data_IF_146188495657
#
_entry.id   IF_146188495657
#
_cell.length_a   1.000
_cell.length_b   1.000
_cell.length_c   1.000
_cell.angle_alpha   90.00
_cell.angle_beta   90.00
_cell.angle_gamma   90.00
#
_symmetry.space_group_name_H-M   'P 1'
#
loop_
_entity.id
_entity.type
_entity.pdbx_description
1 polymer ?
#
# COMPACT_ATOMS: atom_id res chain seq x y z
N UNK A 1 30.07 23.60 -9.02
CA UNK A 1 29.15 24.31 -8.20
C UNK A 1 28.65 23.10 -7.32
N UNK A 2 29.06 23.03 -6.47
CA UNK A 2 28.50 21.79 -5.36
C UNK A 2 27.15 21.74 -4.16
N UNK A 3 26.10 21.36 -4.60
CA UNK A 3 25.16 21.04 -4.16
C UNK A 3 25.11 20.33 -2.78
N UNK A 4 25.42 20.55 -1.73
CA UNK A 4 25.43 19.89 -0.16
C UNK A 4 23.54 19.34 0.17
N UNK A 5 23.08 18.62 0.09
CA UNK A 5 21.82 18.11 0.97
C UNK A 5 21.96 17.40 1.92
N UNK A 6 22.16 18.15 2.62
CA UNK A 6 22.35 17.63 4.41
C UNK A 6 20.84 16.68 4.95
N UNK A 7 20.75 15.82 5.22
CA UNK A 7 19.67 14.81 5.71
C UNK A 7 19.85 15.17 7.30
N UNK A 8 18.86 15.50 7.61
CA UNK A 8 18.70 15.66 9.35
C UNK A 8 16.97 14.56 9.63
N UNK A 9 18.20 13.65 10.98
CA UNK A 9 16.86 12.83 11.17
C UNK A 9 16.42 13.27 12.61
N UNK A 10 15.25 12.94 12.58
CA UNK A 10 14.83 13.50 13.49
C UNK A 10 13.82 12.82 14.51
N UNK A 11 14.08 12.47 15.60
CA UNK A 11 13.57 10.84 16.81
C UNK A 11 13.10 11.11 17.90
N UNK A 12 12.11 10.66 18.05
CA UNK A 12 11.01 9.85 19.25
C UNK A 12 11.17 10.74 21.02
N UNK A 13 10.08 10.21 21.18
CA UNK A 13 9.27 10.84 22.78
C UNK A 13 8.57 11.48 23.25
N UNK A 14 7.16 10.94 24.18
CA UNK A 14 6.63 10.53 24.46
C UNK A 14 5.48 10.46 24.89
N UNK A 15 4.32 9.46 24.78
CA UNK A 15 3.14 9.37 25.62
C UNK A 15 2.05 9.98 26.66
N UNK A 16 0.83 10.03 26.53
CA UNK A 16 0.37 9.48 27.95
C UNK A 16 -1.48 9.15 27.28
N UNK A 17 -2.37 8.26 27.69
CA UNK A 17 -3.85 7.55 27.78
C UNK A 17 -4.66 9.09 28.19
N UNK A 18 -5.99 8.53 27.66
CA UNK A 18 -6.79 8.15 28.18
C UNK A 18 -8.87 8.64 27.59
N UNK A 19 -9.68 7.41 27.67
CA UNK A 19 -11.30 8.09 27.16
C UNK A 19 -12.06 8.56 27.79
N UNK A 20 -13.05 9.05 27.35
CA UNK A 20 -14.59 8.63 28.02
C UNK A 20 -15.78 9.47 27.33
N UNK A 21 -17.34 9.05 27.37
CA UNK A 21 -17.90 9.58 26.27
C UNK A 21 -18.80 10.74 26.55
N UNK A 22 -19.91 11.30 26.08
CA UNK A 22 -21.04 11.86 25.92
C UNK A 22 -21.90 11.89 24.70
N UNK A 23 -23.43 11.04 25.64
CA UNK A 23 -24.18 10.96 24.65
C UNK A 23 -25.34 12.27 24.65
N UNK A 24 -26.14 12.87 24.33
CA UNK A 24 -27.38 11.89 24.08
C UNK A 24 -28.60 12.86 22.87
N UNK A 25 -29.25 12.56 22.22
CA UNK A 25 -30.32 13.54 21.74
C UNK A 25 -31.07 12.86 20.31
N UNK A 26 -32.00 12.32 20.46
CA UNK A 26 -32.77 11.50 18.99
C UNK A 26 -34.09 13.23 19.03
N UNK A 27 -34.27 12.48 17.46
CA UNK A 27 -35.36 13.71 17.23
C UNK A 27 -36.04 12.60 16.07
N UNK A 28 -37.29 11.62 16.00
CA UNK A 28 -37.47 10.75 15.21
C UNK A 28 -38.81 11.66 14.36
N UNK A 29 -38.82 11.52 12.86
CA UNK A 29 -39.86 11.78 11.95
C UNK A 29 -39.73 10.32 11.42
N UNK A 30 -40.39 10.08 11.10
CA UNK A 30 -40.96 8.59 10.35
C UNK A 30 -41.82 9.10 9.47
N UNK A 31 -41.12 8.69 8.05
CA UNK A 31 -41.98 7.90 6.66
C UNK A 31 -40.92 8.29 5.70
N UNK A 32 -40.77 6.86 5.68
CA UNK A 32 -40.10 6.73 4.25
C UNK A 32 -40.05 5.03 4.23
N UNK A 33 -40.64 4.51 3.07
CA UNK A 33 -40.80 2.97 2.91
C UNK A 33 -39.22 2.16 3.65
N UNK A 34 -39.15 1.41 4.78
CA UNK A 34 -38.02 1.02 4.88
C UNK A 34 -37.88 -0.50 3.80
N UNK A 35 -37.18 -0.99 3.15
CA UNK A 35 -36.86 -1.71 2.27
C UNK A 35 -36.65 -3.19 3.21
N UNK A 36 -37.53 -4.20 3.08
CA UNK A 36 -37.39 -5.33 3.75
C UNK A 36 -35.54 -5.55 3.60
N UNK A 37 -35.21 -4.98 4.60
CA UNK A 37 -33.12 -5.88 4.63
C UNK A 37 -33.44 -7.05 5.65
N UNK A 38 -34.16 -7.96 4.55
CA UNK A 38 -33.57 -9.40 4.39
C UNK A 38 -32.67 -10.37 4.20
N UNK A 39 -31.64 -10.09 4.81
CA UNK A 39 -30.00 -10.51 4.31
C UNK A 39 -29.37 -10.20 5.60
N UNK A 40 -28.27 -11.40 5.62
CA UNK A 40 -26.61 -11.32 6.08
C UNK A 40 -25.96 -10.79 5.21
N UNK A 41 -25.41 -10.01 5.49
CA UNK A 41 -24.52 -9.09 4.31
C UNK A 41 -23.20 -10.27 3.96
N UNK A 42 -23.14 -10.36 2.63
CA UNK A 42 -22.54 -11.68 1.36
C UNK A 42 -21.32 -11.13 0.51
N UNK A 43 -21.13 -11.96 -0.30
CA UNK A 43 -20.00 -11.44 -1.69
C UNK A 43 -21.28 -10.35 -2.49
N UNK A 44 -22.23 -10.62 -2.52
CA UNK A 44 -23.10 -10.47 -3.36
C UNK A 44 -23.37 -8.28 -2.92
N UNK A 45 -22.56 -8.10 -1.67
CA UNK A 45 -22.53 -6.72 -1.27
C UNK A 45 -21.29 -5.87 -1.15
N UNK A 46 -20.26 -6.88 -1.66
CA UNK A 46 -19.18 -6.16 -1.62
C UNK A 46 -19.02 -5.05 -2.94
N UNK A 47 -19.43 -5.50 -4.13
CA UNK A 47 -19.69 -4.00 -5.15
C UNK A 47 -19.79 -2.72 -4.40
N UNK A 48 -21.02 -2.92 -3.91
CA UNK A 48 -21.71 -1.63 -3.02
C UNK A 48 -20.86 -0.97 -2.24
N UNK A 49 -20.31 -1.68 -1.33
CA UNK A 49 -19.63 -1.24 0.02
C UNK A 49 -18.22 -0.83 -1.01
N UNK A 50 -17.71 -1.46 -2.00
CA UNK A 50 -16.41 -1.23 -2.48
C UNK A 50 -16.61 0.65 -3.29
N UNK A 51 -17.74 0.60 -3.99
CA UNK A 51 -17.93 1.87 -4.46
C UNK A 51 -18.38 2.69 -3.33
N UNK A 52 -19.18 2.85 -1.92
CA UNK A 52 -19.32 4.12 -1.27
C UNK A 52 -17.92 3.75 -0.25
N UNK A 53 -17.07 3.48 0.11
CA UNK A 53 -15.55 3.44 0.81
C UNK A 53 -15.07 4.30 -0.74
N UNK A 54 -14.98 4.13 -1.50
CA UNK A 54 -14.31 4.54 -2.54
C UNK A 54 -14.56 6.17 -3.08
N UNK A 55 -16.29 6.63 -2.75
CA UNK A 55 -16.76 7.93 -2.54
C UNK A 55 -16.37 8.66 -1.21
N UNK A 56 -16.13 7.75 -0.23
CA UNK A 56 -15.86 8.32 0.89
C UNK A 56 -14.48 8.91 0.57
N UNK A 57 -13.41 8.17 0.56
CA UNK A 57 -12.32 8.31 0.08
C UNK A 57 -12.14 9.30 -0.52
N UNK A 58 -12.43 9.96 -1.44
CA UNK A 58 -12.61 10.97 -2.87
C UNK A 58 -13.18 11.89 -2.34
N UNK A 59 -14.10 12.14 -1.21
CA UNK A 59 -14.66 13.41 -1.19
C UNK A 59 -13.73 13.94 0.29
N UNK A 60 -13.06 13.37 0.86
CA UNK A 60 -11.97 13.41 2.08
C UNK A 60 -10.89 13.78 1.09
N UNK A 61 -10.25 13.31 -0.16
CA UNK A 61 -9.23 13.23 -0.59
C UNK A 61 -9.41 14.82 -1.56
N UNK A 62 -10.86 14.75 -1.65
CA UNK A 62 -11.14 16.31 -2.42
C UNK A 62 -10.97 17.77 -1.67
N UNK A 63 -11.45 16.91 -0.30
CA UNK A 63 -11.44 18.41 1.02
C UNK A 63 -10.27 18.48 1.43
N UNK A 64 -9.02 17.80 0.65
CA UNK A 64 -7.40 18.21 1.20
C UNK A 64 -6.77 18.43 -0.28
N UNK A 65 -7.62 18.42 -1.70
CA UNK A 65 -7.17 19.05 -2.72
C UNK A 65 -6.16 18.21 -3.35
N UNK A 66 -6.82 16.92 -3.44
CA UNK A 66 -5.63 15.73 -3.77
C UNK A 66 -7.01 14.97 -4.79
N UNK A 67 -5.93 14.17 -5.98
CA UNK A 67 -6.49 14.02 -6.97
C UNK A 67 -7.83 12.43 -6.59
N UNK A 68 -8.93 12.36 -7.44
CA UNK A 68 -9.59 11.13 -6.98
C UNK A 68 -8.78 9.79 -7.40
N UNK A 69 -9.26 9.08 -6.14
CA UNK A 69 -8.74 7.24 -7.17
C UNK A 69 -9.33 6.50 -7.62
N UNK A 70 -9.54 5.45 -7.91
CA UNK A 70 -10.22 4.90 -8.89
C UNK A 70 -9.68 3.39 -8.45
N UNK A 71 -10.60 2.68 -8.25
CA UNK A 71 -10.87 1.06 -8.00
C UNK A 71 -10.03 0.33 -8.61
N UNK A 72 -8.94 -0.70 -7.89
CA UNK A 72 -8.25 -1.55 -8.41
C UNK A 72 -8.98 -3.00 -8.00
N UNK A 73 -8.92 -3.44 -8.85
CA UNK A 73 -10.24 -5.06 -9.14
C UNK A 73 -8.70 -5.93 -8.43
N UNK A 74 -7.84 -6.07 -8.96
CA UNK A 74 -6.19 -6.62 -8.44
C UNK A 74 -5.95 -6.73 -6.64
N UNK A 75 -5.98 -5.10 -6.66
CA UNK A 75 -5.31 -4.88 -5.27
C UNK A 75 -7.06 -4.79 -4.10
N UNK A 76 -8.30 -5.17 -4.76
CA UNK A 76 -9.61 -5.57 -3.89
C UNK A 76 -9.42 -7.13 -4.42
N UNK A 77 -8.97 -7.79 -4.76
CA UNK A 77 -8.92 -9.12 -4.45
C UNK A 77 -7.60 -9.68 -3.55
N UNK A 78 -6.43 -9.12 -3.94
CA UNK A 78 -5.40 -9.23 -2.76
C UNK A 78 -5.59 -8.77 -1.24
N UNK A 79 -6.08 -7.29 -1.07
CA UNK A 79 -6.91 -7.32 -0.06
C UNK A 79 -7.79 -7.95 0.42
N UNK A 80 -9.01 -8.83 -0.12
CA UNK A 80 -10.21 -9.55 0.35
C UNK A 80 -9.25 -10.84 0.69
N UNK A 81 -8.41 -11.41 0.38
CA UNK A 81 -7.64 -12.55 0.68
C UNK A 81 -6.59 -12.32 2.41
N UNK A 82 -6.48 -11.27 2.11
CA UNK A 82 -5.71 -10.99 3.60
C UNK A 82 -6.84 -10.10 4.70
N UNK A 83 -7.94 -9.44 3.99
CA UNK A 83 -8.85 -9.43 5.38
C UNK A 83 -9.27 -10.80 5.97
N UNK A 84 -9.82 -11.77 4.94
CA UNK A 84 -10.23 -12.70 5.05
C UNK A 84 -9.37 -13.62 5.86
N UNK A 85 -8.32 -14.02 5.82
CA UNK A 85 -6.85 -14.53 6.24
C UNK A 85 -7.04 -13.79 8.06
N UNK A 86 -7.30 -12.11 8.43
CA UNK A 86 -7.10 -11.63 9.33
C UNK A 86 -8.85 -12.18 10.14
N UNK A 87 -9.69 -12.58 9.39
CA UNK A 87 -10.69 -13.02 9.57
C UNK A 87 -10.88 -14.28 10.31
N UNK A 88 -10.14 -14.71 9.61
CA UNK A 88 -9.96 -16.64 9.61
C UNK A 88 -9.30 -16.87 10.96
N UNK A 89 -7.62 -16.13 11.27
CA UNK A 89 -7.22 -16.38 11.97
C UNK A 89 -7.16 -15.40 13.72
N UNK A 90 -8.39 -15.03 13.59
CA UNK A 90 -8.75 -13.56 14.41
C UNK A 90 -7.68 -12.87 15.02
N UNK A 91 -6.98 -12.29 14.02
CA UNK A 91 -5.79 -11.25 14.20
C UNK A 91 -6.08 -9.87 13.33
N UNK A 92 -4.97 -8.74 13.66
CA UNK A 92 -5.42 -7.60 12.82
C UNK A 92 -3.55 -7.26 12.73
N UNK A 93 -3.19 -7.43 10.77
CA UNK A 93 -1.58 -7.02 11.05
C UNK A 93 -1.69 -7.11 9.68
N UNK A 94 -0.31 -6.47 9.15
CA UNK A 94 -0.41 -6.23 7.35
C UNK A 94 0.43 -7.55 7.26
N UNK A 95 0.81 -8.21 8.00
CA UNK A 95 1.26 -9.66 8.35
C UNK A 95 0.32 -10.70 7.81
N UNK A 96 0.26 -11.65 6.51
CA UNK A 96 -0.19 -12.62 6.38
C UNK A 96 -0.14 -13.72 7.35
N UNK A 97 -0.82 -14.58 7.72
CA UNK A 97 -0.47 -15.92 8.27
C UNK A 97 0.31 -16.52 7.66
N UNK A 98 0.89 -16.51 6.61
CA UNK A 98 2.43 -16.85 6.03
C UNK A 98 3.39 -16.06 5.86
N UNK A 99 3.36 -15.17 6.82
CA UNK A 99 4.90 -13.87 6.76
C UNK A 99 4.72 -12.95 5.94
N UNK A 100 3.88 -13.18 5.09
CA UNK A 100 3.91 -12.07 3.68
C UNK A 100 3.59 -10.82 4.07
N UNK A 101 4.07 -9.95 3.92
CA UNK A 101 3.88 -8.00 4.04
C UNK A 101 3.21 -7.65 2.85
N UNK A 102 2.36 -6.28 2.59
CA UNK A 102 1.24 -6.30 1.56
C UNK A 102 1.94 -6.59 0.25
N UNK A 103 3.01 -5.99 -0.28
CA UNK A 103 3.78 -5.67 -1.35
C UNK A 103 4.33 -7.31 -1.97
N UNK A 104 4.60 -8.00 -0.52
CA UNK A 104 4.66 -9.35 -1.29
C UNK A 104 3.31 -10.08 -1.82
N UNK A 105 2.17 -9.77 -1.28
CA UNK A 105 0.92 -10.31 -1.81
C UNK A 105 0.42 -10.03 -3.08
N UNK A 106 0.93 -8.40 -3.22
CA UNK A 106 0.52 -7.66 -4.48
C UNK A 106 1.24 -7.96 -5.47
N UNK A 107 2.56 -8.16 -5.09
CA UNK A 107 3.80 -8.55 -6.29
C UNK A 107 3.57 -9.80 -7.01
N UNK A 108 3.29 -11.04 -5.73
CA UNK A 108 3.06 -12.13 -6.05
C UNK A 108 1.79 -12.64 -6.87
N UNK A 109 0.72 -11.79 -6.90
CA UNK A 109 -0.79 -11.45 -7.67
C UNK A 109 -0.40 -11.06 -8.78
N UNK A 110 0.18 -10.72 -9.35
CA UNK A 110 0.72 -10.57 -10.74
C UNK A 110 0.91 -8.75 -10.59
N UNK A 111 0.90 -8.50 -9.23
CA UNK A 111 0.90 -6.48 -9.19
C UNK A 111 2.28 -6.31 -9.90
N UNK A 112 2.75 -5.17 -10.01
CA UNK A 112 3.98 -4.31 -10.27
C UNK A 112 3.98 -2.94 -9.75
N UNK A 113 2.66 -2.21 -9.13
CA UNK A 113 2.92 -0.90 -9.24
C UNK A 113 2.79 -0.86 -7.47
N UNK A 114 3.46 0.01 -7.07
CA UNK A 114 3.69 0.56 -5.36
C UNK A 114 2.49 0.53 -4.83
N UNK A 115 2.47 -0.37 -3.18
CA UNK A 115 1.46 -0.42 -2.63
C UNK A 115 1.90 0.18 -1.18
N UNK A 116 0.69 1.11 -0.68
CA UNK A 116 0.57 0.97 0.74
C UNK A 116 -0.70 0.38 1.45
N UNK A 117 -1.20 -0.15 2.62
CA UNK A 117 -1.70 -0.74 2.91
C UNK A 117 -2.37 0.00 4.43
N UNK A 118 -3.52 0.88 4.36
CA UNK A 118 -4.37 0.48 6.26
C UNK A 118 -5.18 -0.68 6.56
N UNK A 119 -4.98 -1.10 7.54
CA UNK A 119 -5.86 -2.01 8.14
C UNK A 119 -6.83 -1.93 9.63
N UNK A 120 -8.18 -2.67 9.48
CA UNK A 120 -9.12 -1.70 10.36
C UNK A 120 -9.68 -3.56 11.09
N UNK A 121 -10.51 -3.57 12.41
CA UNK A 121 -10.99 -4.69 12.17
C UNK A 121 -12.03 -3.69 13.28
N UNK A 122 -13.46 -4.83 13.12
CA UNK A 122 -14.57 -4.68 14.14
C UNK A 122 -14.61 -6.26 14.76
N UNK A 123 -14.86 -6.27 16.36
CA UNK A 123 -15.27 -7.72 16.54
C UNK A 123 -16.50 -7.18 17.27
N UNK A 124 -17.27 -8.07 17.30
CA UNK A 124 -18.51 -8.64 17.77
C UNK A 124 -19.67 -7.30 17.86
N UNK A 125 -19.67 -7.23 15.95
CA UNK A 125 -20.55 -6.32 15.18
C UNK A 125 -21.94 -6.79 16.12
N UNK A 126 -22.59 -5.92 15.66
CA UNK A 126 -23.91 -5.20 16.86
C UNK A 126 -25.00 -6.17 15.16
N UNK A 127 -25.06 -5.88 14.33
CA UNK A 127 -25.78 -6.01 12.94
C UNK A 127 -24.68 -6.43 12.28
N UNK A 128 -25.50 -7.60 11.49
CA UNK A 128 -24.95 -8.55 10.13
C UNK A 128 -25.79 -8.11 8.85
N UNK A 129 -26.68 -7.08 9.16
CA UNK A 129 -27.49 -6.85 7.68
C UNK A 129 -26.43 -6.02 6.99
N UNK A 130 -26.65 -5.80 5.82
CA UNK A 130 -25.87 -5.25 4.86
C UNK A 130 -25.98 -3.68 5.31
N UNK A 131 -26.76 -2.53 5.36
CA UNK A 131 -26.55 -1.30 5.99
C UNK A 131 -25.67 -1.77 7.49
N UNK A 132 -26.11 -2.39 8.22
CA UNK A 132 -25.25 -2.15 9.48
C UNK A 132 -23.89 -2.44 8.92
N UNK A 133 -23.32 -3.53 7.75
CA UNK A 133 -21.74 -3.65 8.17
C UNK A 133 -21.27 -2.46 7.16
N UNK A 134 -21.90 -1.79 6.12
CA UNK A 134 -21.66 -0.74 5.49
C UNK A 134 -21.57 0.48 6.39
N UNK A 135 -22.04 0.52 7.59
CA UNK A 135 -22.13 1.51 8.75
C UNK A 135 -20.79 1.35 9.18
N UNK A 136 -20.79 0.01 9.55
CA UNK A 136 -19.34 -0.58 10.14
C UNK A 136 -18.02 -0.29 9.56
N UNK A 137 -18.11 -0.51 8.36
CA UNK A 137 -16.94 0.03 7.65
C UNK A 137 -16.44 1.51 7.48
N UNK A 138 -17.22 2.09 7.17
CA UNK A 138 -17.33 3.65 6.77
C UNK A 138 -17.02 4.48 8.54
N UNK A 139 -17.67 3.58 9.21
CA UNK A 139 -16.79 4.26 10.69
C UNK A 139 -15.28 3.75 11.01
N UNK A 140 -14.91 2.71 10.64
CA UNK A 140 -13.81 2.07 10.44
C UNK A 140 -12.88 2.48 9.88
N UNK A 141 -13.09 3.30 8.54
CA UNK A 141 -12.43 4.32 7.50
C UNK A 141 -12.36 5.47 8.14
N UNK A 142 -13.28 6.23 8.67
CA UNK A 142 -13.06 7.39 9.37
C UNK A 142 -12.93 7.45 10.51
N UNK A 143 -12.10 6.52 11.49
CA UNK A 143 -11.13 6.29 12.76
C UNK A 143 -9.84 6.43 12.45
N UNK A 144 -9.55 5.47 11.10
CA UNK A 144 -8.87 5.90 10.55
C UNK A 144 -8.27 6.97 9.74
N UNK A 145 -8.91 7.77 9.48
CA UNK A 145 -8.63 8.91 8.70
C UNK A 145 -8.69 9.98 9.87
N UNK A 146 -9.37 10.22 10.94
CA UNK A 146 -9.52 11.14 12.08
C UNK A 146 -8.40 10.88 13.15
N UNK A 147 -7.13 9.96 12.44
CA UNK A 147 -6.09 10.00 13.65
C UNK A 147 -5.31 11.10 13.51
N UNK A 148 -4.47 11.30 14.78
CA UNK A 148 -3.68 12.48 14.82
C UNK A 148 -2.30 12.54 15.12
N UNK A 149 -1.21 12.79 14.58
CA UNK A 149 -0.04 13.33 14.59
C UNK A 149 0.39 13.18 16.36
N UNK A 150 1.46 12.05 16.60
CA UNK A 150 2.53 11.44 15.49
C UNK A 150 1.46 9.69 15.46
N UNK A 151 0.42 9.94 15.95
CA UNK A 151 0.35 8.75 15.74
C UNK A 151 -0.95 8.49 14.26
N UNK A 152 -0.95 9.24 13.65
CA UNK A 152 -1.51 9.26 12.24
C UNK A 152 -1.31 8.51 11.04
N UNK A 153 -0.25 7.43 11.51
CA UNK A 153 -0.22 6.60 9.81
C UNK A 153 -1.32 6.37 9.20
N UNK A 154 -2.29 5.62 9.60
CA UNK A 154 -3.49 5.61 8.36
C UNK A 154 -4.06 6.93 7.72
N UNK A 155 -3.94 8.04 8.37
CA UNK A 155 -4.67 9.22 7.85
C UNK A 155 -3.33 9.46 6.87
N UNK A 156 -1.74 9.48 7.10
CA UNK A 156 -0.82 10.02 5.89
C UNK A 156 -1.17 8.90 5.02
N UNK A 157 -1.48 7.91 4.92
CA UNK A 157 -1.68 6.61 3.69
C UNK A 157 -2.68 7.44 2.71
N UNK A 158 -4.03 7.22 3.74
CA UNK A 158 -5.36 7.97 2.69
C UNK A 158 -5.17 9.01 2.01
N UNK A 159 -4.34 10.07 2.76
CA UNK A 159 -3.90 11.41 1.92
C UNK A 159 -2.77 11.31 1.24
N UNK A 160 -1.73 10.48 1.06
CA UNK A 160 -0.51 10.37 0.52
C UNK A 160 -0.95 10.83 -1.14
N UNK A 161 -0.45 11.98 -1.50
CA UNK A 161 -0.48 12.32 -2.91
C UNK A 161 -0.23 11.93 -3.76
N UNK A 162 0.50 10.81 -4.26
CA UNK A 162 1.24 9.73 -5.30
C UNK A 162 -0.26 8.26 -5.65
N UNK A 163 -0.79 8.14 -4.75
CA UNK A 163 -2.14 7.61 -4.84
C UNK A 163 -3.04 8.13 -5.96
N UNK A 164 -3.16 6.70 -7.02
CA UNK A 164 -4.02 6.77 -7.97
C UNK A 164 -5.11 5.78 -7.74
N UNK A 165 -4.90 4.84 -7.23
CA UNK A 165 -5.97 3.79 -6.89
C UNK A 165 -6.25 3.36 -5.60
N UNK A 166 -7.31 2.53 -5.29
CA UNK A 166 -7.38 2.08 -4.21
C UNK A 166 -8.01 0.85 -4.65
N UNK A 167 -7.60 -0.56 -3.27
CA UNK A 167 -8.65 -2.20 -3.39
C UNK A 167 -8.92 -1.77 -2.20
N UNK A 168 -10.49 -2.23 -1.96
CA UNK A 168 -10.70 -2.29 -0.31
C UNK A 168 -11.03 -3.97 -0.21
N UNK A 169 -10.67 -4.56 0.44
CA UNK A 169 -10.85 -6.26 1.37
C UNK A 169 -11.61 -6.14 2.13
N UNK A 170 -12.80 -6.78 2.17
CA UNK A 170 -13.69 -6.71 3.59
C UNK A 170 -13.87 -8.41 3.23
N UNK A 171 -14.01 -8.85 4.51
CA UNK A 171 -14.08 -10.02 5.37
C UNK A 171 -14.93 -10.23 6.40
N UNK A 172 -16.21 -10.37 6.38
CA UNK A 172 -17.44 -10.89 8.17
C UNK A 172 -17.29 -12.13 7.79
N UNK A 173 -16.53 -12.53 9.26
CA UNK A 173 -16.93 -14.35 9.93
C UNK A 173 -17.49 -14.02 10.72
N UNK A 174 -18.05 -14.75 11.62
CA UNK A 174 -19.14 -14.57 12.22
C UNK A 174 -19.79 -13.25 12.77
N UNK A 175 -19.24 -12.86 13.53
CA UNK A 175 -19.68 -11.19 14.21
C UNK A 175 -18.03 -10.62 14.24
N UNK A 176 -16.90 -11.11 13.28
CA UNK A 176 -15.82 -10.32 12.90
C UNK A 176 -15.94 -9.89 12.15
N UNK A 177 -15.61 -8.14 11.31
CA UNK A 177 -15.31 -7.83 10.25
C UNK A 177 -14.07 -7.30 10.57
N UNK A 178 -13.30 -7.34 8.72
CA UNK A 178 -12.21 -6.92 8.31
C UNK A 178 -12.56 -5.95 7.57
N UNK A 179 -11.55 -5.23 7.61
CA UNK A 179 -11.04 -4.23 5.98
C UNK A 179 -9.38 -3.89 6.10
N UNK A 180 -9.12 -4.10 4.85
CA UNK A 180 -7.54 -4.05 4.63
C UNK A 180 -8.06 -2.93 3.23
N UNK A 181 -7.51 -1.72 3.15
CA UNK A 181 -7.28 -0.65 2.23
C UNK A 181 -6.12 -0.81 1.17
N UNK A 182 -5.97 -1.01 0.42
CA UNK A 182 -4.85 -1.06 -0.41
C UNK A 182 -4.22 -0.43 -1.73
N UNK A 183 -3.96 0.83 -1.32
CA UNK A 183 -3.16 2.20 -2.12
C UNK A 183 -2.36 1.80 -3.02
N UNK A 184 -2.75 2.22 -4.44
CA UNK A 184 -1.81 2.01 -5.45
C UNK A 184 -1.19 2.81 -6.41
N UNK A 185 0.23 2.95 -6.52
CA UNK A 185 0.49 4.11 -7.04
C UNK A 185 0.98 3.85 -8.71
N UNK A 186 -0.16 3.67 -10.30
CA UNK A 186 0.38 3.98 -11.30
C UNK A 186 1.02 4.36 -11.82
N UNK A 187 2.43 4.57 -12.15
CA UNK A 187 3.01 5.31 -12.92
C UNK A 187 4.12 4.79 -13.84
N UNK A 188 4.08 3.63 -13.67
CA UNK A 188 4.95 2.78 -14.59
C UNK A 188 4.46 1.19 -14.92
N UNK A 189 4.55 1.37 -16.32
CA UNK A 189 4.44 0.15 -17.31
C UNK A 189 5.42 -0.79 -17.00
N UNK A 190 5.45 -1.71 -16.25
CA UNK A 190 6.78 -2.39 -16.04
C UNK A 190 6.55 -3.61 -17.36
N UNK A 191 7.53 -4.09 -18.30
CA UNK A 191 7.70 -4.95 -18.82
C UNK A 191 8.40 -6.23 -17.99
N UNK A 192 7.94 -7.66 -19.11
CA UNK A 192 7.89 -8.49 -18.16
C UNK A 192 9.01 -9.03 -17.62
N UNK A 193 8.92 -9.52 -16.47
CA UNK A 193 10.29 -9.98 -15.47
C UNK A 193 9.81 -10.94 -15.04
N UNK A 194 10.46 -12.17 -14.47
CA UNK A 194 10.77 -13.87 -14.07
C UNK A 194 9.96 -13.12 -12.57
N UNK A 195 9.52 -13.84 -11.91
CA UNK A 195 9.13 -14.02 -10.52
C UNK A 195 9.66 -14.70 -9.29
N UNK A 196 10.52 -15.43 -10.30
CA UNK A 196 10.89 -16.70 -9.37
C UNK A 196 12.43 -17.29 -10.47
N UNK A 197 13.38 -17.25 -9.63
CA UNK A 197 14.56 -16.93 -10.85
C UNK A 197 15.59 -17.95 -9.72
N UNK A 198 16.52 -18.79 -10.09
CA UNK A 198 18.00 -19.72 -9.52
C UNK A 198 18.61 -18.69 -8.53
N UNK A 199 19.44 -18.75 -7.89
CA UNK A 199 20.59 -17.64 -7.25
C UNK A 199 21.72 -17.48 -7.75
N UNK A 200 22.26 -16.50 -7.71
CA UNK A 200 23.66 -15.67 -8.56
C UNK A 200 22.55 -14.79 -9.92
N UNK A 201 21.46 -15.08 -9.76
CA UNK A 201 21.05 -14.42 -11.54
C UNK A 201 21.09 -13.12 -11.80
N UNK A 202 21.38 -12.27 -12.27
CA UNK A 202 21.27 -10.83 -12.96
C UNK A 202 19.92 -10.86 -13.87
N UNK A 203 18.77 -10.37 -13.21
CA UNK A 203 17.73 -9.86 -14.29
C UNK A 203 17.62 -8.34 -14.80
N UNK A 204 17.30 -8.53 -16.53
CA UNK A 204 16.94 -7.06 -17.54
C UNK A 204 15.72 -6.76 -16.29
N UNK A 205 15.74 -5.61 -16.06
CA UNK A 205 14.20 -4.66 -15.56
C UNK A 205 14.30 -3.64 -16.48
N UNK A 206 13.07 -3.90 -17.24
CA UNK A 206 12.44 -2.18 -17.97
C UNK A 206 11.51 -2.00 -18.09
N UNK A 207 11.04 -0.80 -18.25
CA UNK A 207 9.88 -0.60 -17.84
C UNK A 207 9.51 0.90 -18.93
N UNK A 208 8.46 1.64 -18.76
CA UNK A 208 8.19 2.64 -18.87
C UNK A 208 7.25 3.90 -18.48
N UNK A 209 7.96 4.88 -18.10
CA UNK A 209 7.42 5.56 -17.23
C UNK A 209 5.83 6.61 -18.40
N UNK A 210 5.06 6.33 -17.28
CA UNK A 210 3.25 6.67 -18.24
C UNK A 210 2.95 8.46 -18.56
N UNK A 211 3.53 9.01 -17.78
CA UNK A 211 3.67 10.68 -17.55
C UNK A 211 4.79 11.04 -17.51
N UNK A 212 5.36 11.69 -18.92
CA UNK A 212 6.93 12.23 -18.93
C UNK A 212 7.39 13.62 -18.08
N UNK A 213 5.81 14.36 -17.28
CA UNK A 213 6.28 15.16 -16.27
C UNK A 213 6.80 14.53 -14.95
N UNK A 214 6.85 13.28 -14.74
CA UNK A 214 7.52 12.45 -13.80
C UNK A 214 9.20 12.52 -14.19
N UNK A 215 10.07 12.50 -13.53
CA UNK A 215 11.44 11.40 -14.00
C UNK A 215 12.00 10.57 -13.18
N UNK A 216 12.11 10.06 -13.57
CA UNK A 216 12.98 8.94 -12.97
C UNK A 216 14.07 9.05 -12.06
N UNK A 217 13.68 8.80 -10.98
CA UNK A 217 14.55 9.05 -9.51
C UNK A 217 16.15 8.19 -9.70
N UNK A 218 15.73 6.55 -9.61
CA UNK A 218 16.66 5.44 -9.50
C UNK A 218 15.40 4.28 -9.63
N UNK A 219 16.39 3.34 -9.28
CA UNK A 219 15.58 2.08 -8.75
C UNK A 219 16.77 1.17 -8.41
N UNK A 220 15.77 0.93 -7.01
CA UNK A 220 16.05 0.11 -6.03
C UNK A 220 16.21 -1.14 -5.44
N UNK A 221 17.35 -2.15 -5.25
CA UNK A 221 16.75 -3.52 -4.73
C UNK A 221 17.11 -3.98 -3.31
N UNK A 222 16.15 -4.47 -3.00
CA UNK A 222 16.07 -4.89 -1.49
C UNK A 222 16.24 -6.28 -1.61
N UNK A 223 16.54 -7.00 -0.11
CA UNK A 223 16.19 -8.45 0.15
C UNK A 223 16.00 -8.66 1.54
N UNK A 224 15.03 -9.49 1.23
CA UNK A 224 14.43 -10.27 2.41
C UNK A 224 14.54 -11.83 2.47
N UNK A 225 14.69 -12.62 3.60
CA UNK A 225 14.76 -13.80 3.55
C UNK A 225 13.28 -14.32 3.62
N UNK A 226 13.03 -15.64 3.20
CA UNK A 226 11.81 -16.34 3.04
C UNK A 226 10.90 -15.82 4.26
N UNK A 227 9.47 -15.94 3.74
CA UNK A 227 8.71 -14.90 4.87
C UNK A 227 8.77 -16.70 5.80
N UNK A 228 8.66 -16.55 6.76
CA UNK A 228 7.97 -17.58 7.55
C UNK A 228 6.44 -17.84 8.38
N UNK A 229 6.04 -18.43 8.42
CA UNK A 229 4.42 -18.43 9.32
C UNK A 229 4.90 -17.91 10.64
N UNK A 230 4.46 -16.10 11.18
CA UNK A 230 4.41 -16.14 12.02
C UNK A 230 3.40 -16.56 13.34
N UNK A 231 3.79 -17.06 14.58
CA UNK A 231 2.89 -16.91 15.73
C UNK A 231 1.65 -16.23 15.68
N UNK A 232 0.34 -16.52 16.24
CA UNK A 232 -0.80 -16.26 15.66
C UNK A 232 -0.70 -14.77 16.96
N UNK A 233 0.15 -14.82 18.09
CA UNK A 233 -0.02 -13.97 19.07
C UNK A 233 0.70 -12.81 18.45
N UNK A 234 1.88 -13.10 17.46
CA UNK A 234 2.66 -11.89 16.68
C UNK A 234 2.38 -11.02 16.16
N UNK A 235 0.81 -11.86 15.22
CA UNK A 235 0.23 -11.20 14.58
C UNK A 235 -1.29 -10.10 14.88
N UNK A 236 -1.28 -10.47 16.50
CA UNK A 236 -1.86 -9.60 17.56
C UNK A 236 -1.83 -8.30 18.29
N UNK A 237 -0.50 -7.74 17.76
CA UNK A 237 0.54 -6.93 18.23
C UNK A 237 0.97 -5.62 16.90
N UNK A 238 0.31 -4.85 17.28
CA UNK A 238 0.08 -3.72 15.74
C UNK A 238 1.67 -3.28 15.51
N UNK A 239 2.36 -3.20 14.82
CA UNK A 239 3.80 -3.22 13.65
C UNK A 239 2.94 -2.30 12.25
N UNK A 240 4.48 -1.41 12.66
CA UNK A 240 4.39 -1.03 11.35
C UNK A 240 5.25 -1.95 10.64
N UNK A 241 5.62 -1.65 9.39
CA UNK A 241 6.36 -1.94 7.96
C UNK A 241 7.00 -1.42 6.96
N UNK A 242 8.00 -1.66 6.37
CA UNK A 242 8.76 -0.72 5.82
C UNK A 242 9.76 -2.11 4.60
N UNK A 243 10.28 -1.10 3.96
CA UNK A 243 11.42 -1.64 2.95
C UNK A 243 12.48 -2.15 4.37
N UNK A 244 13.35 -2.92 3.66
CA UNK A 244 14.83 -3.11 4.70
C UNK A 244 15.55 -2.17 4.50
N UNK A 245 16.42 -1.56 5.67
CA UNK A 245 17.39 -0.65 5.54
C UNK A 245 18.47 -0.65 4.32
N UNK A 246 19.04 -2.08 4.16
CA UNK A 246 20.05 -2.65 3.36
C UNK A 246 19.55 -2.51 1.83
N UNK A 247 19.97 -1.84 0.58
CA UNK A 247 19.66 -1.99 -0.54
C UNK A 247 20.89 -1.48 -1.30
N UNK A 248 21.03 -1.94 -2.84
CA UNK A 248 21.08 -1.63 -4.12
C UNK A 248 20.45 -0.80 -4.41
N UNK A 249 21.03 0.68 -5.12
CA UNK A 249 20.57 1.43 -5.36
C UNK A 249 21.27 1.97 -7.03
N UNK A 250 20.12 2.26 -8.00
CA UNK A 250 20.96 2.37 -9.27
C UNK A 250 19.96 3.67 -10.02
N UNK A 251 20.85 4.39 -10.36
CA UNK A 251 20.58 5.41 -11.32
C UNK A 251 20.37 5.73 -12.28
N UNK A 252 19.82 6.46 -13.16
CA UNK A 252 19.95 7.30 -14.83
C UNK A 252 21.30 7.27 -15.15
N UNK A 253 21.74 7.08 -15.67
CA UNK A 253 22.60 7.70 -16.95
C UNK A 253 22.89 8.85 -17.00
N UNK A 254 23.86 9.73 -17.02
CA UNK A 254 24.06 10.78 -16.96
C UNK A 254 25.05 11.24 -18.47
N UNK A 255 25.09 12.49 -18.85
CA UNK A 255 25.61 12.43 -20.45
C UNK A 255 27.12 12.32 -20.18
N UNK A 256 28.10 11.98 -21.02
CA UNK A 256 29.21 12.09 -21.38
C UNK A 256 29.43 13.53 -20.63
N UNK A 257 30.78 13.08 -19.26
CA UNK A 257 31.55 14.70 -18.71
C UNK A 257 30.90 15.06 -17.56
N UNK A 258 30.01 14.20 -17.30
CA UNK A 258 28.86 14.65 -16.10
C UNK A 258 28.98 13.62 -15.61
N UNK A 259 29.04 13.42 -14.16
CA UNK A 259 29.22 12.89 -13.13
C UNK A 259 28.31 12.75 -11.65
N UNK A 260 27.48 12.09 -11.29
CA UNK A 260 27.07 11.87 -9.75
C UNK A 260 28.23 12.40 -8.32
N UNK A 261 27.67 13.15 -7.25
CA UNK A 261 28.45 13.55 -6.42
C UNK A 261 29.26 13.03 -6.02
N UNK A 262 29.13 11.71 -6.13
CA UNK A 262 29.86 10.16 -5.97
C UNK A 262 30.96 9.88 -6.91
N UNK A 263 30.88 10.38 -7.96
CA UNK A 263 31.78 10.09 -8.87
C UNK A 263 31.03 9.36 -9.82
N UNK A 264 30.02 8.56 -9.47
CA UNK A 264 29.41 7.40 -10.58
C UNK A 264 28.27 8.43 -12.12
N UNK A 265 28.53 7.61 -12.82
CA UNK A 265 27.76 7.79 -14.19
C UNK A 265 26.57 7.13 -14.19
N UNK A 266 26.08 5.92 -13.16
CA UNK A 266 24.68 5.69 -13.09
C UNK A 266 24.85 4.86 -14.45
N UNK A 267 23.66 3.57 -13.46
CA UNK A 267 23.90 2.61 -14.91
C UNK A 267 22.53 2.32 -15.45
N UNK A 268 21.52 3.06 -15.02
CA UNK A 268 20.15 2.50 -15.48
C UNK A 268 20.08 3.73 -17.21
N UNK A 269 20.14 2.70 -17.93
CA UNK A 269 19.99 3.32 -19.36
C UNK A 269 18.16 3.97 -19.27
N UNK A 270 18.43 5.35 -19.86
CA UNK A 270 17.20 6.23 -20.55
C UNK A 270 17.11 6.08 -21.92
N UNK A 271 15.78 5.81 -22.32
CA UNK A 271 15.45 5.60 -23.85
C UNK A 271 14.49 6.39 -24.31
N UNK A 272 13.85 6.23 -25.42
CA UNK A 272 13.39 7.10 -26.08
C UNK A 272 11.88 6.65 -25.64
N UNK A 273 10.50 7.97 -25.26
CA UNK A 273 9.38 8.28 -25.04
C UNK A 273 8.94 7.47 -23.88
N UNK A 274 10.29 7.84 -22.50
CA UNK A 274 10.14 7.37 -21.08
C UNK A 274 10.38 6.08 -20.54
N UNK A 275 11.32 5.02 -21.98
CA UNK A 275 11.37 3.77 -21.60
C UNK A 275 13.02 3.77 -20.91
N UNK A 276 12.85 2.82 -19.99
CA UNK A 276 14.11 2.38 -19.40
C UNK A 276 14.53 1.40 -19.24
N UNK A 277 16.36 0.75 -19.12
CA UNK A 277 16.11 -0.53 -18.97
C UNK A 277 17.55 -0.42 -17.67
N UNK A 278 17.49 -1.57 -17.05
CA UNK A 278 18.71 -1.76 -16.00
C UNK A 278 19.00 -3.32 -15.89
N UNK A 279 20.43 -3.62 -15.63
CA UNK A 279 20.64 -4.82 -15.55
C UNK A 279 20.59 -5.27 -14.14
N UNK A 280 19.45 -6.11 -13.39
CA UNK A 280 19.61 -6.23 -11.52
C UNK A 280 20.10 -7.36 -10.87
N UNK A 281 21.36 -7.05 -10.07
CA UNK A 281 21.99 -8.67 -9.40
C UNK A 281 20.51 -8.71 -8.68
N UNK A 282 20.69 -9.86 -8.28
CA UNK A 282 19.98 -10.39 -7.27
C UNK A 282 20.92 -11.64 -6.62
N UNK A 283 20.42 -11.47 -5.23
CA UNK A 283 20.64 -12.25 -3.83
C UNK A 283 21.61 -13.46 -4.23
N UNK A 284 22.35 -13.61 -3.98
CA UNK A 284 23.27 -15.36 -3.59
C UNK A 284 22.56 -16.13 -2.98
N UNK A 285 21.89 -16.13 -2.03
CA UNK A 285 21.16 -16.99 -1.23
C UNK A 285 19.62 -17.08 -1.46
N UNK A 286 18.65 -17.89 -0.96
CA UNK A 286 17.10 -17.98 -0.94
C UNK A 286 16.86 -16.76 -0.74
N UNK A 287 15.55 -16.04 -1.05
CA UNK A 287 14.92 -15.22 -0.63
C UNK A 287 14.13 -14.47 -1.26
N UNK A 288 13.51 -13.13 -0.57
CA UNK A 288 12.59 -12.05 -1.90
C UNK A 288 13.41 -11.18 -2.11
N UNK A 289 14.17 -10.64 -3.49
CA UNK A 289 14.25 -9.45 -3.79
C UNK A 289 13.47 -8.58 -4.40
N UNK A 290 12.81 -7.43 -3.85
CA UNK A 290 12.18 -6.16 -4.08
C UNK A 290 12.58 -5.25 -4.87
N UNK A 291 12.52 -5.21 -5.91
CA UNK A 291 12.60 -4.06 -7.13
C UNK A 291 11.52 -2.66 -6.97
N UNK A 292 12.31 -1.78 -6.66
CA UNK A 292 11.45 -0.77 -6.32
C UNK A 292 11.62 0.55 -7.29
N UNK A 293 10.96 1.11 -7.98
CA UNK A 293 11.42 2.32 -8.93
C UNK A 293 10.81 3.36 -8.33
N UNK A 294 11.21 4.68 -7.96
CA UNK A 294 11.26 5.87 -7.21
C UNK A 294 11.21 7.03 -8.46
N UNK A 295 10.20 7.26 -8.43
CA UNK A 295 9.83 8.78 -9.86
C UNK A 295 9.63 10.07 -8.07
N UNK A 296 10.01 11.34 -9.37
CA UNK A 296 9.73 12.40 -8.72
C UNK A 296 9.06 13.23 -9.50
N UNK A 297 7.72 14.58 -8.88
CA UNK A 297 7.30 14.91 -10.13
C UNK A 297 7.93 16.23 -10.40
N UNK A 298 8.60 15.92 -11.34
CA UNK A 298 9.79 16.60 -11.64
C UNK A 298 11.06 17.03 -11.09
N UNK A 299 12.29 17.89 -11.53
CA UNK A 299 13.33 17.47 -11.13
C UNK A 299 13.26 17.96 -9.42
N UNK A 300 13.19 18.59 -9.11
CA UNK A 300 13.07 19.02 -7.62
C UNK A 300 12.03 18.77 -6.58
N UNK A 301 11.05 17.30 -7.25
CA UNK A 301 9.63 16.52 -6.97
C UNK A 301 10.61 15.77 -5.37
N UNK A 302 9.44 15.62 -4.27
CA UNK A 302 9.78 15.07 -3.20
C UNK A 302 9.96 13.15 -4.59
N UNK A 303 10.58 12.60 -4.03
CA UNK A 303 10.57 11.38 -4.72
C UNK A 303 9.29 10.44 -3.79
N UNK A 304 8.77 9.20 -4.70
CA UNK A 304 7.59 8.71 -4.40
C UNK A 304 7.70 7.47 -5.34
N UNK A 305 7.35 6.29 -4.38
CA UNK A 305 7.38 4.53 -4.76
C UNK A 305 6.27 4.94 -6.34
N UNK A 306 6.86 4.26 -7.33
CA UNK A 306 6.03 3.88 -8.44
C UNK A 306 5.60 2.68 -8.69
N UNK A 307 6.67 1.90 -8.61
CA UNK A 307 6.85 0.17 -9.13
C UNK A 307 7.35 -0.28 -7.08
N UNK A 308 6.45 -1.73 -7.31
CA UNK A 308 7.27 -2.76 -6.04
C UNK A 308 6.97 -4.19 -6.81
N UNK A 309 8.54 -4.61 -7.18
CA UNK A 309 8.13 -5.79 -7.77
C UNK A 309 9.24 -7.29 -7.19
N UNK A 310 7.94 -8.31 -6.71
CA UNK A 310 9.33 -8.81 -5.86
C UNK A 310 9.85 -10.26 -6.74
N UNK A 311 10.67 -10.76 -6.40
CA UNK A 311 11.38 -12.12 -7.59
C UNK A 311 12.14 -12.84 -6.22
N UNK A 312 11.62 -14.26 -6.45
CA UNK A 312 11.59 -15.21 -5.55
C UNK A 312 13.32 -15.93 -6.10
N UNK A 313 13.96 -15.95 -4.87
CA UNK A 313 15.63 -16.36 -5.78
C UNK A 313 15.30 -17.98 -4.44
N UNK A 314 15.64 -18.83 -5.45
CA UNK A 314 15.77 -20.27 -4.93
C UNK A 314 17.23 -20.95 -4.87
#
# INVERSE_FOLDING_TARGET
MVMDLVQVAISRRSFLKSAAPFALGLRTIARGQTPIESGRFSEDDLPLAREQLLRTVNEERSQAGLSKLELDGLACNVAGDHALDMAKGEFLSHWGSDGRKPYHRYSFAGGTDAVQENASSADDILSLTPAGVLKDLHDMHLSMLNEKPPNDGHRRTILFPAHTHVGFGIALRGFHLRLAELYVAKYVRVDPIPQRVKSKQSVLFSGRVLNQQNELVGVEVYYEPLPTPPQIEWLRVERSYGMPDERESFQPRLPAGVHYSDGTAGEIEMLAGGNFRVRLPLSKIPGINTIMVWLSKGENGVPFPASQICVLVD
#
